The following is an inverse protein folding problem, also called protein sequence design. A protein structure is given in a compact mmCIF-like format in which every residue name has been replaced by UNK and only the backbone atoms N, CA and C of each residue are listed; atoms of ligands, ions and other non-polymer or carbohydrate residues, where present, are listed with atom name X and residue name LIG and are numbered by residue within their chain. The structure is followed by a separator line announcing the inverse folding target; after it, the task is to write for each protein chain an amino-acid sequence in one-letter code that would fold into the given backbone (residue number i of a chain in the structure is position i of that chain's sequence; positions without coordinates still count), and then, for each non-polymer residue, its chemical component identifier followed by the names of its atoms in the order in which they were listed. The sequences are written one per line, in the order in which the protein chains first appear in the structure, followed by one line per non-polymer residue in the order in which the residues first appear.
data_IF_656198195257
#
_entry.id   IF_656198195257
#
_cell.length_a   1.000
_cell.length_b   1.000
_cell.length_c   1.000
_cell.angle_alpha   90.00
_cell.angle_beta   90.00
_cell.angle_gamma   90.00
#
_symmetry.space_group_name_H-M   'P 1'
#
loop_
_entity.id
_entity.type
_entity.pdbx_description
1 polymer ?
#
# COMPACT_ATOMS: atom_id res chain seq x y z
N UNK A 1 -3.04 -7.86 -5.74
CA UNK A 1 -3.06 -7.83 -6.74
C UNK A 1 -1.44 -6.67 -7.41
N UNK A 2 -0.72 -6.75 -8.40
CA UNK A 2 0.49 -5.85 -8.41
C UNK A 2 0.38 -4.90 -9.28
N UNK A 3 0.82 -3.97 -9.05
CA UNK A 3 1.49 -2.94 -10.84
C UNK A 3 2.45 -2.32 -10.91
N UNK A 4 2.53 -2.09 -12.44
CA UNK A 4 3.87 -1.81 -12.58
C UNK A 4 4.16 -0.02 -12.15
N UNK A 5 5.15 0.01 -12.13
CA UNK A 5 6.22 0.95 -11.89
C UNK A 5 7.07 1.25 -12.64
N UNK A 6 7.17 3.11 -13.12
CA UNK A 6 7.31 3.50 -14.62
C UNK A 6 9.20 3.98 -13.47
N UNK A 7 9.92 2.65 -14.15
CA UNK A 7 11.30 3.22 -13.45
C UNK A 7 12.50 2.74 -14.23
N UNK A 8 13.61 3.57 -14.51
CA UNK A 8 14.43 3.62 -15.57
C UNK A 8 15.11 2.03 -15.25
N UNK A 9 15.59 1.10 -16.41
CA UNK A 9 16.47 0.16 -16.20
C UNK A 9 17.14 -0.01 -14.80
N UNK A 10 17.26 -1.14 -14.44
CA UNK A 10 18.48 -0.97 -13.33
C UNK A 10 19.69 -0.48 -13.04
N UNK A 11 20.34 -1.56 -14.32
CA UNK A 11 22.14 -0.79 -14.26
C UNK A 11 21.72 0.93 -14.53
N UNK A 12 20.59 1.12 -15.09
CA UNK A 12 21.01 2.82 -15.17
C UNK A 12 20.80 3.49 -13.84
N UNK A 13 19.81 2.96 -12.97
CA UNK A 13 19.37 3.71 -11.59
C UNK A 13 20.75 3.27 -11.02
N UNK A 14 21.71 2.22 -10.92
CA UNK A 14 22.67 1.57 -10.41
C UNK A 14 23.80 2.71 -11.06
N UNK A 15 23.72 2.91 -11.99
CA UNK A 15 24.93 4.24 -12.41
C UNK A 15 24.82 5.61 -12.05
N UNK A 16 23.81 5.94 -12.40
CA UNK A 16 23.03 7.26 -11.51
C UNK A 16 23.24 7.26 -9.84
N UNK A 17 22.93 6.24 -8.84
CA UNK A 17 23.37 5.82 -7.88
C UNK A 17 24.61 6.29 -7.52
N UNK A 18 25.67 5.28 -8.10
CA UNK A 18 26.63 5.09 -8.08
C UNK A 18 27.85 6.49 -8.29
N UNK A 19 27.22 7.22 -9.48
CA UNK A 19 27.99 8.44 -9.68
C UNK A 19 27.76 9.52 -8.57
N UNK A 20 26.28 9.47 -8.08
CA UNK A 20 26.46 10.35 -6.82
C UNK A 20 26.82 9.81 -5.86
N UNK A 21 27.63 8.91 -5.52
CA UNK A 21 27.69 8.22 -4.22
C UNK A 21 29.44 8.53 -4.23
N UNK A 22 30.00 8.60 -5.64
CA UNK A 22 31.57 8.61 -5.39
C UNK A 22 31.33 10.10 -5.68
N UNK A 23 30.70 11.21 -6.35
CA UNK A 23 30.72 12.11 -6.40
C UNK A 23 31.05 13.19 -4.10
N UNK A 24 29.83 12.52 -3.78
CA UNK A 24 29.42 13.06 -2.40
C UNK A 24 30.92 12.56 -1.40
N UNK A 25 31.49 11.22 -1.94
CA UNK A 25 32.20 10.52 -1.09
C UNK A 25 33.71 11.44 -1.54
N UNK A 26 33.87 12.03 -2.73
CA UNK A 26 34.89 12.57 -2.95
C UNK A 26 35.29 14.09 -2.14
N UNK A 27 33.86 14.61 -1.83
CA UNK A 27 34.00 15.67 -0.57
C UNK A 27 33.61 15.61 1.11
N UNK A 28 33.89 14.21 1.31
CA UNK A 28 33.77 13.96 2.62
C UNK A 28 31.88 13.62 3.35
N UNK A 29 30.95 13.54 2.33
CA UNK A 29 29.98 13.45 2.48
C UNK A 29 29.47 11.77 2.00
N UNK A 30 29.70 10.60 2.07
CA UNK A 30 29.95 9.38 1.48
C UNK A 30 28.95 8.85 2.70
N UNK A 31 28.45 9.02 3.20
CA UNK A 31 27.41 8.94 4.44
C UNK A 31 25.79 9.30 3.96
N UNK A 32 25.84 9.86 3.09
CA UNK A 32 24.51 10.26 2.48
C UNK A 32 24.04 9.10 1.65
N UNK A 33 24.57 8.79 0.37
CA UNK A 33 24.93 8.31 -0.55
C UNK A 33 25.81 6.99 -0.90
N UNK A 34 25.93 5.78 -0.73
CA UNK A 34 27.32 4.64 -0.07
C UNK A 34 26.63 3.51 -1.32
N UNK A 35 27.96 3.06 -1.23
CA UNK A 35 27.81 1.24 -1.88
C UNK A 35 28.98 0.26 -0.90
N UNK A 36 28.11 -0.34 -0.64
CA UNK A 36 28.72 -1.97 0.10
C UNK A 36 28.72 -3.20 -0.67
N UNK A 37 28.95 -3.56 -0.20
CA UNK A 37 28.52 -5.43 -0.70
C UNK A 37 27.39 -6.08 -1.01
N UNK A 38 26.70 -5.17 -0.70
CA UNK A 38 25.29 -5.65 -0.19
C UNK A 38 23.98 -4.71 -1.37
N UNK A 39 25.18 -3.57 -1.76
CA UNK A 39 23.91 -2.96 -2.62
C UNK A 39 24.03 -1.23 -2.45
N UNK A 40 23.31 -0.43 -3.01
CA UNK A 40 23.47 1.22 -2.97
C UNK A 40 22.22 1.05 -1.77
N UNK A 41 23.10 1.96 -0.57
CA UNK A 41 22.45 2.61 0.65
C UNK A 41 21.81 4.49 0.42
N UNK A 42 21.31 4.79 0.86
CA UNK A 42 20.67 6.41 1.22
C UNK A 42 20.24 6.17 2.22
N UNK A 43 20.88 7.23 3.26
CA UNK A 43 20.31 7.55 4.30
C UNK A 43 20.53 8.98 4.77
N UNK A 44 19.94 9.68 4.83
CA UNK A 44 19.78 11.08 5.42
C UNK A 44 19.54 11.28 7.04
N UNK A 45 19.76 12.57 7.50
CA UNK A 45 19.68 12.70 9.50
C UNK A 45 18.19 12.80 9.42
N UNK A 46 17.18 12.96 8.48
CA UNK A 46 15.78 13.00 8.37
C UNK A 46 15.21 12.24 8.61
N UNK A 47 15.82 10.67 8.34
CA UNK A 47 14.89 9.54 8.82
C UNK A 47 14.41 9.00 7.63
N UNK A 48 15.18 9.33 6.40
CA UNK A 48 14.51 8.81 5.15
C UNK A 48 15.84 8.13 4.70
N UNK A 49 15.06 6.71 4.47
CA UNK A 49 16.22 6.01 4.12
C UNK A 49 15.51 4.86 2.51
N UNK A 50 16.85 4.35 1.91
CA UNK A 50 16.56 3.68 0.60
C UNK A 50 17.43 2.68 0.81
N UNK A 51 17.37 1.23 -0.15
CA UNK A 51 17.96 0.03 -0.92
C UNK A 51 18.14 -0.61 -1.79
N UNK A 52 18.85 0.10 -2.57
CA UNK A 52 19.02 -0.84 -4.01
C UNK A 52 19.41 -1.86 -3.81
N UNK A 53 19.31 -3.39 -4.86
CA UNK A 53 20.51 -4.08 -4.37
C UNK A 53 20.22 -4.88 -6.18
N UNK A 54 21.06 -5.52 -7.02
CA UNK A 54 21.50 -5.87 -8.33
C UNK A 54 21.40 -6.95 -7.59
N UNK A 55 20.71 -8.30 -8.54
CA UNK A 55 21.06 -9.51 -8.34
C UNK A 55 21.18 -10.29 -9.92
N UNK A 56 22.08 -11.59 -10.04
CA UNK A 56 21.45 -12.24 -11.22
C UNK A 56 20.64 -12.44 -12.06
N UNK A 57 20.49 -12.72 -13.18
CA UNK A 57 19.23 -13.34 -14.11
C UNK A 57 18.65 -11.60 -14.24
N UNK A 58 19.11 -11.10 -14.09
CA UNK A 58 18.32 -9.31 -14.49
C UNK A 58 17.79 -9.06 -13.60
N UNK A 59 17.36 -9.46 -12.63
CA UNK A 59 16.61 -9.26 -11.21
C UNK A 59 17.18 -7.81 -10.39
N UNK A 60 16.37 -7.09 -9.91
CA UNK A 60 16.67 -6.03 -8.85
C UNK A 60 15.78 -5.76 -7.54
N UNK A 61 16.08 -4.71 -6.52
CA UNK A 61 15.07 -4.74 -5.67
C UNK A 61 15.55 -3.46 -5.07
N UNK A 62 14.33 -2.96 -4.75
CA UNK A 62 14.24 -1.10 -4.36
C UNK A 62 13.50 -0.69 -3.64
N UNK A 63 13.89 -0.69 -2.01
CA UNK A 63 13.27 -0.87 -1.20
C UNK A 63 13.75 0.48 0.50
N UNK A 64 12.56 0.94 0.62
CA UNK A 64 13.07 2.39 1.25
C UNK A 64 11.85 2.75 2.81
N UNK A 65 12.24 3.94 2.45
CA UNK A 65 11.12 4.96 3.69
C UNK A 65 11.43 6.15 3.69
N UNK A 66 10.22 7.23 3.79
CA UNK A 66 10.50 7.98 3.45
C UNK A 66 9.72 8.77 4.81
N UNK A 67 9.95 9.27 5.71
CA UNK A 67 9.47 10.07 7.02
C UNK A 67 8.17 10.44 6.89
N UNK A 68 8.35 11.39 6.02
CA UNK A 68 7.23 12.15 5.90
C UNK A 68 6.21 11.92 4.85
N UNK A 69 5.95 11.08 3.99
CA UNK A 69 5.67 10.49 2.83
C UNK A 69 5.16 9.10 2.50
N UNK A 70 5.80 8.32 3.81
CA UNK A 70 5.46 7.25 3.46
C UNK A 70 4.06 6.60 4.02
N UNK A 71 2.97 7.54 3.67
CA UNK A 71 1.35 7.43 3.82
C UNK A 71 0.83 5.85 4.00
N UNK A 72 1.87 4.79 3.05
CA UNK A 72 1.71 3.54 3.20
C UNK A 72 2.03 2.74 4.49
N UNK A 73 2.82 3.56 5.28
CA UNK A 73 3.01 2.72 6.76
C UNK A 73 1.91 3.25 7.62
N UNK A 74 1.36 4.60 7.57
CA UNK A 74 0.06 4.56 8.30
C UNK A 74 -1.37 4.22 7.94
N UNK A 75 -1.51 3.71 6.44
CA UNK A 75 -2.47 3.15 5.85
C UNK A 75 -3.19 1.92 6.52
N UNK A 76 -4.84 2.91 6.13
CA UNK A 76 -5.73 2.41 7.05
C UNK A 76 -6.89 1.80 6.03
N UNK A 77 -7.49 0.67 5.59
CA UNK A 77 -6.51 -0.70 6.01
C UNK A 77 -5.41 -0.94 6.22
N UNK A 78 -4.19 -1.62 7.07
CA UNK A 78 -2.86 -1.74 7.06
C UNK A 78 -2.17 -2.59 5.46
N UNK A 79 -1.59 -2.23 5.01
CA UNK A 79 -1.35 -2.50 3.65
C UNK A 79 0.33 -3.60 3.99
N UNK A 80 0.37 -4.68 3.62
CA UNK A 80 0.99 -5.77 3.29
C UNK A 80 2.37 -5.56 1.78
N UNK A 81 2.97 -4.34 2.04
CA UNK A 81 4.25 -4.39 0.91
C UNK A 81 4.84 -5.45 0.33
N UNK A 82 4.41 -6.74 0.69
CA UNK A 82 5.62 -8.28 0.43
C UNK A 82 4.52 -8.96 0.17
N UNK A 83 3.02 -8.68 -0.18
CA UNK A 83 2.16 -9.60 -0.84
C UNK A 83 2.71 -9.73 -2.13
N UNK A 84 2.50 -11.31 -2.67
CA UNK A 84 2.56 -11.56 -4.20
C UNK A 84 4.02 -11.31 -4.42
N UNK A 85 5.23 -10.76 -3.10
CA UNK A 85 6.40 -10.57 -4.10
C UNK A 85 7.26 -12.57 -4.36
N UNK A 86 8.25 -11.87 -5.27
CA UNK A 86 8.83 -13.09 -5.59
C UNK A 86 9.83 -13.82 -4.09
N UNK A 87 10.11 -15.33 -4.41
CA UNK A 87 10.70 -15.95 -3.26
C UNK A 87 12.18 -15.67 -2.94
N UNK A 88 12.84 -15.07 -4.04
CA UNK A 88 14.57 -14.53 -4.11
C UNK A 88 14.51 -13.26 -3.66
N UNK A 89 13.76 -12.63 -2.91
CA UNK A 89 13.84 -11.17 -2.66
C UNK A 89 15.02 -11.17 -1.60
N UNK A 90 15.54 -10.39 -0.93
CA UNK A 90 16.14 -10.61 0.25
C UNK A 90 15.72 -10.53 1.75
N UNK A 91 14.53 -11.32 2.18
CA UNK A 91 13.65 -11.77 3.06
C UNK A 91 14.03 -11.36 3.89
N UNK A 92 14.99 -11.80 4.35
CA UNK A 92 15.92 -11.48 5.79
C UNK A 92 15.89 -10.20 6.45
N UNK A 93 15.58 -9.40 5.65
CA UNK A 93 16.03 -8.16 5.32
C UNK A 93 14.65 -7.27 5.61
N UNK A 94 13.51 -8.03 4.51
CA UNK A 94 12.55 -7.35 4.28
C UNK A 94 11.07 -7.91 5.35
N UNK A 95 11.45 -8.85 5.75
CA UNK A 95 10.40 -9.25 6.75
C UNK A 95 10.66 -8.52 8.03
N UNK A 96 11.98 -8.31 8.58
CA UNK A 96 11.61 -7.35 9.71
C UNK A 96 11.05 -6.04 9.65
N UNK A 97 11.62 -5.67 8.91
CA UNK A 97 11.12 -4.21 8.33
C UNK A 97 9.03 -3.63 8.05
N UNK A 98 9.33 -4.72 7.32
CA UNK A 98 7.61 -5.58 7.15
C UNK A 98 7.03 -4.82 8.54
N UNK A 99 7.28 -5.94 9.39
CA UNK A 99 6.70 -6.72 10.59
C UNK A 99 6.67 -5.35 11.85
N UNK A 100 7.76 -4.25 11.29
CA UNK A 100 8.17 -3.46 12.46
C UNK A 100 7.23 -1.80 11.76
N UNK A 101 6.62 -2.01 10.52
CA UNK A 101 6.11 -0.90 9.81
C UNK A 101 6.96 0.24 9.09
N UNK A 102 8.19 0.03 9.22
CA UNK A 102 9.58 0.54 8.59
C UNK A 102 9.48 0.53 6.91
N UNK A 103 8.83 0.16 6.67
CA UNK A 103 9.50 -0.21 5.08
C UNK A 103 7.80 0.58 4.35
N UNK A 104 8.08 1.54 3.43
CA UNK A 104 7.24 2.48 3.11
C UNK A 104 6.93 2.07 1.89
N UNK A 105 8.29 1.63 1.02
CA UNK A 105 7.82 0.85 -0.73
C UNK A 105 8.87 -0.64 -0.72
N UNK A 106 8.20 -1.17 -1.60
CA UNK A 106 9.27 -2.32 -2.28
C UNK A 106 9.31 -2.44 -3.55
N UNK A 107 9.80 -2.63 -4.39
CA UNK A 107 9.67 -2.56 -5.53
C UNK A 107 10.81 -4.03 -6.03
N UNK A 108 10.51 -4.52 -6.97
CA UNK A 108 11.61 -5.29 -7.60
C UNK A 108 11.21 -5.24 -9.32
N UNK A 109 12.70 -5.76 -9.79
CA UNK A 109 12.61 -5.81 -11.41
C UNK A 109 12.77 -7.03 -11.28
N UNK A 110 11.98 -7.89 -12.55
CA UNK A 110 12.63 -8.96 -13.36
C UNK A 110 11.47 -9.16 -14.58
N UNK A 111 12.08 -9.96 -15.28
CA UNK A 111 11.59 -10.17 -16.79
C UNK A 111 11.11 -9.04 -17.71
N UNK A 112 12.06 -7.64 -17.43
CA UNK A 112 11.98 -6.47 -18.18
C UNK A 112 11.59 -5.51 -17.11
N UNK A 113 10.65 -5.47 -16.20
CA UNK A 113 9.74 -4.81 -15.85
C UNK A 113 9.66 -4.68 -13.80
N UNK A 114 9.85 -3.38 -13.24
CA UNK A 114 9.60 -2.95 -12.47
C UNK A 114 8.08 -3.58 -11.53
N UNK A 115 7.71 -3.65 -10.56
CA UNK A 115 6.93 -4.12 -10.04
C UNK A 115 6.96 -3.80 -8.85
N UNK A 116 5.15 -3.59 -8.11
CA UNK A 116 5.02 -3.56 -6.77
C UNK A 116 4.01 -4.45 -6.42
N UNK A 117 3.32 -3.99 -5.27
CA UNK A 117 1.72 -4.06 -4.19
C UNK A 117 1.03 -3.07 -5.06
N UNK A 118 -0.16 -3.09 -5.49
CA UNK A 118 -1.15 -2.01 -6.00
C UNK A 118 -1.22 -1.58 -4.34
N UNK A 119 -1.37 -0.33 -4.07
CA UNK A 119 -1.87 0.28 -3.07
C UNK A 119 -3.49 0.69 -2.87
N UNK A 120 -4.61 0.24 -2.25
CA UNK A 120 -5.77 1.13 -2.31
C UNK A 120 -5.41 2.51 -2.30
N UNK A 121 -6.68 3.08 -2.67
CA UNK A 121 -6.42 4.42 -2.57
C UNK A 121 -5.31 5.48 -3.34
N UNK A 122 -5.09 6.78 -3.53
CA UNK A 122 -4.39 7.19 -3.80
C UNK A 122 -3.37 7.58 -3.15
N UNK A 123 -3.26 6.23 -2.21
CA UNK A 123 -1.80 6.24 -1.30
C UNK A 123 -0.19 6.84 -1.41
N UNK A 124 0.29 7.76 -1.16
CA UNK A 124 1.72 8.18 -1.88
C UNK A 124 2.69 7.04 -0.63
N UNK A 125 4.03 6.59 -1.49
CA UNK A 125 4.83 6.09 -0.43
C UNK A 125 6.19 6.76 -0.17
N UNK A 126 6.12 8.10 -0.69
CA UNK A 126 7.27 9.10 -1.24
C UNK A 126 8.81 8.49 -1.81
N UNK A 127 8.26 7.08 -3.03
CA UNK A 127 9.78 6.72 -3.64
C UNK A 127 9.94 7.55 -4.24
N UNK A 128 8.86 8.32 -5.13
CA UNK A 128 9.28 9.48 -6.52
C UNK A 128 10.10 10.75 -5.57
N UNK A 129 9.84 10.90 -4.69
CA UNK A 129 10.54 12.16 -3.99
C UNK A 129 11.72 11.67 -3.79
N UNK A 130 12.09 10.66 -2.87
CA UNK A 130 13.34 10.01 -1.98
C UNK A 130 14.54 9.49 -3.47
N UNK A 131 13.70 9.17 -4.35
CA UNK A 131 14.92 8.46 -5.18
C UNK A 131 15.03 9.90 -7.20
N UNK A 132 13.90 10.93 -6.72
CA UNK A 132 14.08 12.35 -7.76
C UNK A 132 15.26 12.16 -8.11
N UNK A 133 16.75 12.81 -7.52
CA UNK A 133 18.25 12.57 -7.95
C UNK A 133 18.32 11.99 -9.14
N UNK A 134 17.58 10.18 -9.24
CA UNK A 134 18.08 9.18 -9.81
C UNK A 134 16.72 8.97 -10.98
N UNK A 135 15.65 9.00 -10.92
CA UNK A 135 15.00 9.29 -12.42
C UNK A 135 15.11 9.46 -13.36
N UNK A 136 16.06 10.56 -13.74
CA UNK A 136 16.51 11.16 -15.09
C UNK A 136 17.42 11.28 -15.12
N UNK A 137 18.20 11.74 -16.15
CA UNK A 137 19.85 12.04 -16.40
C UNK A 137 19.53 13.23 -15.74
N UNK A 138 18.82 14.08 -16.15
CA UNK A 138 18.44 15.79 -15.76
C UNK A 138 18.93 15.94 -13.98
N UNK A 139 17.79 15.08 -13.83
CA UNK A 139 17.96 14.75 -12.14
C UNK A 139 19.50 14.70 -11.71
N UNK A 140 19.81 13.70 -11.79
CA UNK A 140 20.88 12.73 -11.62
C UNK A 140 22.13 14.42 -11.82
N UNK A 141 22.17 14.86 -12.77
CA UNK A 141 23.18 15.82 -13.11
C UNK A 141 22.77 17.22 -12.34
N UNK A 142 21.49 17.54 -12.27
CA UNK A 142 21.29 18.70 -11.44
C UNK A 142 21.80 18.25 -10.07
N UNK A 143 21.21 17.18 -9.48
CA UNK A 143 21.76 16.70 -7.94
C UNK A 143 23.81 16.76 -7.78
N UNK A 144 24.04 15.86 -8.92
CA UNK A 144 25.31 16.24 -8.99
C UNK A 144 26.02 17.32 -9.07
N UNK A 145 25.40 18.42 -9.92
CA UNK A 145 25.60 20.43 -9.93
C UNK A 145 25.40 20.84 -8.11
N UNK A 146 24.64 20.25 -7.73
CA UNK A 146 23.70 20.48 -6.17
C UNK A 146 25.33 20.38 -5.42
N UNK A 147 26.08 18.93 -5.23
CA UNK A 147 26.86 18.79 -4.48
C UNK A 147 28.08 19.76 -4.53
N UNK A 148 28.07 20.70 -6.00
CA UNK A 148 29.62 21.38 -5.96
C UNK A 148 28.98 22.57 -5.03
N UNK A 149 27.79 23.16 -5.23
CA UNK A 149 27.07 23.99 -4.64
C UNK A 149 26.31 24.44 -3.04
N UNK A 150 26.26 23.23 -2.66
CA UNK A 150 25.44 23.03 -1.52
C UNK A 150 26.46 22.49 -0.80
N UNK A 151 26.82 21.00 -0.44
CA UNK A 151 27.86 20.39 0.62
C UNK A 151 29.24 20.79 0.00
N UNK A 152 29.79 21.55 -1.39
CA UNK A 152 30.54 22.02 -1.71
C UNK A 152 30.78 23.12 -1.55
N UNK A 153 29.98 24.15 -1.26
CA UNK A 153 30.20 25.15 -0.55
C UNK A 153 30.89 26.24 -1.60
N UNK A 154 30.70 25.75 -2.93
CA UNK A 154 30.75 26.26 -4.06
C UNK A 154 30.29 27.20 -4.88
N UNK A 155 30.20 28.69 -5.24
CA UNK A 155 28.98 29.61 -5.77
C UNK A 155 29.31 29.57 -7.57
N UNK A 156 28.07 29.25 -8.13
CA UNK A 156 28.40 29.46 -9.18
C UNK A 156 28.25 31.21 -10.08
N UNK A 157 29.04 31.41 -10.21
CA UNK A 157 29.27 33.03 -10.19
C UNK A 157 29.07 33.47 -12.02
N UNK A 158 28.98 32.58 -12.35
CA UNK A 158 28.66 32.77 -13.88
C UNK A 158 28.20 31.93 -14.78
N UNK A 159 27.34 32.21 -15.77
CA UNK A 159 27.04 31.75 -16.70
C UNK A 159 27.81 30.42 -17.61
N UNK A 160 29.29 30.64 -17.88
CA UNK A 160 30.25 30.11 -18.04
C UNK A 160 30.40 28.89 -17.29
N UNK A 161 30.75 29.52 -15.86
CA UNK A 161 30.84 28.55 -14.99
C UNK A 161 30.19 27.19 -14.84
N UNK A 162 28.93 27.80 -14.93
CA UNK A 162 27.41 26.85 -14.83
C UNK A 162 27.35 25.96 -15.84
N UNK A 163 28.07 26.23 -17.40
CA UNK A 163 27.99 25.50 -18.17
C UNK A 163 29.31 24.55 -17.92
N UNK A 164 30.69 24.88 -17.61
CA UNK A 164 31.31 24.23 -17.63
C UNK A 164 31.35 22.70 -16.70
N UNK A 165 30.56 23.30 -14.97
CA UNK A 165 30.40 22.50 -14.09
C UNK A 165 29.05 21.42 -15.05
N UNK A 166 28.07 21.87 -15.72
CA UNK A 166 26.85 20.96 -16.32
C UNK A 166 28.27 20.20 -17.48
N UNK A 167 28.62 20.64 -18.26
CA UNK A 167 29.04 19.52 -18.88
C UNK A 167 30.32 18.57 -18.05
N UNK A 168 30.94 18.85 -17.38
CA UNK A 168 31.57 18.01 -16.69
C UNK A 168 30.88 16.68 -16.09
N UNK A 169 29.88 17.33 -15.41
CA UNK A 169 28.79 16.31 -14.88
C UNK A 169 27.74 15.60 -16.03
N UNK A 170 28.08 15.95 -17.28
CA UNK A 170 27.41 15.17 -18.47
C UNK A 170 28.69 14.19 -19.03
N UNK A 171 29.91 14.32 -18.81
CA UNK A 171 31.01 13.44 -18.64
C UNK A 171 31.14 12.81 -18.17
N UNK A 172 31.29 13.27 -16.93
CA UNK A 172 31.19 11.93 -15.49
C UNK A 172 30.11 11.05 -15.64
N UNK A 173 29.08 11.29 -16.03
CA UNK A 173 27.29 10.48 -15.85
C UNK A 173 27.69 9.52 -16.82
N UNK A 174 28.49 9.82 -18.43
CA UNK A 174 28.47 9.09 -19.68
C UNK A 174 29.89 8.28 -19.51
N UNK A 175 31.50 8.48 -18.42
CA UNK A 175 32.32 7.64 -18.18
C UNK A 175 31.38 6.46 -17.59
N UNK A 176 30.59 7.08 -15.98
CA UNK A 176 29.98 5.75 -15.61
C UNK A 176 29.70 4.76 -16.16
N UNK A 177 28.56 5.14 -17.32
CA UNK A 177 27.96 4.52 -17.94
C UNK A 177 28.51 3.26 -18.81
N UNK A 178 29.86 3.96 -19.12
CA UNK A 178 30.90 3.26 -19.87
C UNK A 178 31.60 2.23 -18.88
N UNK A 179 31.54 2.42 -17.89
CA UNK A 179 32.59 1.70 -16.60
C UNK A 179 33.70 2.60 -16.74
N UNK A 180 34.33 3.85 -17.19
CA UNK A 180 35.32 4.45 -17.03
C UNK A 180 35.48 5.63 -16.25
N UNK A 181 34.88 5.52 -15.24
CA UNK A 181 35.38 6.49 -13.96
C UNK A 181 36.68 6.38 -13.63
N UNK A 182 37.56 7.58 -13.45
CA UNK A 182 38.74 7.68 -13.01
C UNK A 182 39.14 9.21 -12.34
N UNK A 183 40.19 9.45 -12.09
CA UNK A 183 40.88 10.47 -11.54
C UNK A 183 40.36 11.59 -12.14
N UNK A 184 40.81 12.31 -13.83
CA UNK A 184 40.91 13.07 -14.57
C UNK A 184 39.26 13.72 -14.62
N UNK A 185 38.17 12.38 -14.45
CA UNK A 185 37.06 12.56 -14.28
C UNK A 185 36.10 13.38 -12.83
N UNK A 186 36.79 13.07 -12.37
CA UNK A 186 36.49 13.53 -11.01
C UNK A 186 37.07 15.01 -10.53
N UNK A 187 38.72 15.14 -11.01
CA UNK A 187 39.17 16.36 -11.18
C UNK A 187 38.49 17.42 -11.87
N UNK A 188 37.78 17.33 -13.44
CA UNK A 188 37.27 18.08 -13.81
C UNK A 188 36.25 18.49 -13.52
N UNK A 189 35.15 17.72 -12.14
CA UNK A 189 34.03 18.07 -11.46
C UNK A 189 34.92 18.80 -10.17
N UNK A 190 35.94 18.36 -9.36
CA UNK A 190 35.74 18.88 -8.20
C UNK A 190 36.77 19.85 -8.38
N UNK A 191 37.84 19.84 -8.46
CA UNK A 191 39.15 20.46 -8.71
C UNK A 191 39.02 22.84 -8.46
N UNK A 192 37.28 22.56 -8.84
CA UNK A 192 36.91 23.95 -8.32
C UNK A 192 36.48 24.14 -7.03
N UNK A 193 36.32 23.15 -6.31
CA UNK A 193 36.00 23.39 -5.35
C UNK A 193 37.68 23.75 -4.29
N UNK A 194 37.20 24.93 -3.18
CA UNK A 194 38.29 25.36 -2.75
C UNK A 194 38.61 24.66 -1.15
N UNK A 195 37.11 24.92 -0.37
CA UNK A 195 36.71 23.38 0.76
C UNK A 195 35.47 22.52 0.39
N UNK A 196 35.22 21.78 0.95
CA UNK A 196 36.32 20.49 1.44
C UNK A 196 37.20 20.15 0.98
N UNK A 197 38.56 19.23 1.67
CA UNK A 197 39.58 18.82 1.08
C UNK A 197 39.18 17.61 0.67
N UNK A 198 39.87 17.25 -1.21
CA UNK A 198 39.19 17.11 -1.81
C UNK A 198 39.12 15.31 -1.72
N UNK A 199 38.99 14.09 -1.58
CA UNK A 199 39.51 12.28 -0.91
C UNK A 199 39.12 11.84 -2.69
N UNK A 200 40.50 12.16 -3.73
CA UNK A 200 39.78 11.62 -4.91
C UNK A 200 40.07 9.99 -4.82
N UNK A 201 40.68 9.32 -3.45
CA UNK A 201 41.33 7.89 -3.46
C UNK A 201 39.78 7.66 -2.95
N UNK A 202 39.67 8.16 -2.25
CA UNK A 202 38.14 7.27 -1.47
C UNK A 202 37.14 7.27 -2.56
N UNK A 203 36.81 8.45 -3.39
CA UNK A 203 35.52 8.51 -4.64
C UNK A 203 36.08 7.39 -5.64
N UNK A 204 37.16 6.85 -5.70
CA UNK A 204 37.79 6.11 -6.80
C UNK A 204 37.36 4.64 -5.82
N UNK A 205 37.87 4.58 -4.61
CA UNK A 205 37.48 3.47 -3.94
C UNK A 205 36.14 3.00 -3.97
N UNK A 206 35.47 3.62 -4.33
CA UNK A 206 33.86 3.89 -3.97
C UNK A 206 33.46 3.67 -6.07
N UNK A 207 33.89 4.26 -6.24
CA UNK A 207 33.70 3.95 -8.61
C UNK A 207 34.48 2.33 -8.08
N UNK A 208 35.09 2.17 -8.22
CA UNK A 208 35.69 0.81 -8.13
C UNK A 208 34.75 -0.53 -7.54
N UNK A 209 34.28 -0.11 -6.49
CA UNK A 209 33.54 -1.01 -5.75
C UNK A 209 31.93 -0.76 -6.01
N UNK A 210 31.46 0.36 -6.58
CA UNK A 210 30.28 0.09 -7.63
C UNK A 210 30.40 -0.26 -9.10
N UNK A 211 31.65 -0.82 -9.77
CA UNK A 211 31.41 -1.23 -10.91
C UNK A 211 31.99 -0.26 -11.99
N UNK A 212 31.66 0.58 -11.73
CA UNK A 212 31.61 2.13 -12.88
C UNK A 212 33.12 2.59 -13.11
N UNK A 213 34.22 1.98 -12.83
CA UNK A 213 35.55 2.36 -12.85
C UNK A 213 36.07 1.06 -13.77
N UNK A 214 37.31 1.09 -14.67
CA UNK A 214 37.35 0.04 -15.78
C UNK A 214 38.48 -1.00 -14.84
N UNK A 215 38.00 -2.29 -15.70
CA UNK A 215 37.88 -3.14 -14.95
C UNK A 215 37.07 -3.93 -13.26
N UNK A 216 36.43 -3.09 -13.33
CA UNK A 216 35.51 -3.49 -12.16
C UNK A 216 33.77 -3.95 -12.69
N UNK A 217 33.51 -4.57 -11.20
CA UNK A 217 32.70 -5.52 -11.59
C UNK A 217 31.09 -4.46 -10.89
N UNK A 218 29.80 -4.49 -11.11
CA UNK A 218 29.03 -4.12 -10.58
C UNK A 218 29.05 -5.17 -8.99
N UNK A 219 28.35 -5.09 -7.78
CA UNK A 219 27.93 -5.82 -6.91
C UNK A 219 27.03 -6.16 -7.26
N UNK A 220 26.77 -7.85 -6.76
CA UNK A 220 25.43 -8.22 -6.61
C UNK A 220 25.19 -9.00 -5.60
N UNK A 221 24.11 -9.39 -4.91
CA UNK A 221 24.01 -10.01 -3.63
C UNK A 221 22.87 -11.54 -4.22
N UNK A 222 23.40 -12.54 -3.75
CA UNK A 222 22.57 -13.73 -3.40
C UNK A 222 20.85 -13.58 -3.74
N UNK A 223 20.24 -13.84 -4.51
CA UNK A 223 18.76 -14.43 -3.69
C UNK A 223 18.67 -14.97 -2.73
N UNK A 224 17.62 -14.28 -2.20
CA UNK A 224 17.08 -14.96 -0.64
C UNK A 224 16.33 -15.65 -0.68
N UNK A 225 15.57 -15.84 0.38
CA UNK A 225 14.98 -17.40 0.41
C UNK A 225 13.60 -17.02 1.29
N UNK A 226 12.62 -16.72 0.60
CA UNK A 226 11.35 -16.65 1.54
C UNK A 226 11.12 -17.46 2.49
N UNK A 227 11.13 -16.77 3.82
CA UNK A 227 10.51 -17.59 4.92
C UNK A 227 9.44 -18.63 4.48
N UNK A 228 8.96 -19.67 5.18
CA UNK A 228 8.07 -20.61 5.35
C UNK A 228 7.16 -19.98 5.86
N UNK A 229 7.32 -18.84 7.18
CA UNK A 229 6.61 -18.32 7.84
C UNK A 229 6.98 -17.09 8.05
N UNK A 230 5.55 -15.79 7.71
CA UNK A 230 6.26 -14.24 8.32
C UNK A 230 5.34 -14.00 8.70
N UNK A 231 5.80 -13.50 9.72
CA UNK A 231 5.16 -12.34 11.10
C UNK A 231 5.27 -11.16 10.58
N UNK A 232 3.35 -11.19 10.09
CA UNK A 232 2.81 -9.66 10.00
C UNK A 232 2.69 -8.71 10.85
N UNK A 233 2.99 -7.45 10.97
CA UNK A 233 2.76 -6.23 11.65
C UNK A 233 1.37 -6.46 12.56
N UNK A 234 1.60 -6.63 13.45
CA UNK A 234 0.27 -6.91 14.48
C UNK A 234 -0.71 -5.77 14.47
N UNK A 235 -1.60 -6.17 13.91
CA UNK A 235 -2.88 -4.96 14.01
C UNK A 235 -3.44 -5.17 15.09
N UNK A 236 -3.98 -3.36 15.87
CA UNK A 236 -4.76 -3.20 16.69
C UNK A 236 -6.11 -3.90 16.22
N UNK A 237 -7.54 -4.39 17.07
CA UNK A 237 -8.56 -4.75 16.78
C UNK A 237 -9.10 -4.20 15.44
N UNK A 238 -8.96 -2.64 15.63
CA UNK A 238 -9.73 -1.78 14.99
C UNK A 238 -9.09 -1.43 13.63
N UNK A 239 -7.99 -1.65 13.40
CA UNK A 239 -7.03 -1.95 12.00
C UNK A 239 -7.56 -3.13 11.43
N UNK A 240 -7.80 -4.51 12.30
CA UNK A 240 -7.98 -5.77 11.90
C UNK A 240 -9.44 -6.08 11.06
N UNK A 241 -10.20 -5.05 11.87
CA UNK A 241 -11.52 -4.89 11.38
C UNK A 241 -11.94 -4.32 10.42
N UNK A 242 -11.13 -3.25 10.67
CA UNK A 242 -10.96 -2.17 8.83
C UNK A 242 -10.27 -2.74 7.85
N UNK A 243 -9.79 -3.55 8.06
CA UNK A 243 -8.89 -4.54 7.21
C UNK A 243 -10.03 -5.51 6.37
N UNK A 244 -10.46 -6.17 6.82
CA UNK A 244 -11.86 -6.69 6.72
C UNK A 244 -12.67 -6.44 5.74
N UNK A 245 -12.65 -5.15 6.36
CA UNK A 245 -14.23 -3.98 6.05
C UNK A 245 -13.71 -3.48 4.52
N UNK A 246 -12.70 -3.53 4.51
CA UNK A 246 -11.57 -3.02 3.19
C UNK A 246 -11.73 -4.39 2.24
N UNK A 247 -11.47 -5.46 2.70
CA UNK A 247 -11.34 -6.11 1.76
C UNK A 247 -13.47 -7.07 1.48
N UNK A 248 -14.06 -6.85 1.89
CA UNK A 248 -15.49 -6.65 1.69
C UNK A 248 -16.23 -5.34 0.94
N UNK A 249 -15.41 -4.62 1.23
CA UNK A 249 -15.69 -3.79 -0.34
C UNK A 249 -15.56 -4.20 -1.92
N UNK A 250 -14.27 -4.59 -1.67
CA UNK A 250 -13.72 -4.75 -3.00
C UNK A 250 -14.36 -6.90 -3.47
N UNK A 251 -14.99 -7.16 -2.36
CA UNK A 251 -15.57 -8.77 -2.80
C UNK A 251 -16.80 -8.52 -3.94
N UNK A 252 -16.46 -9.90 -4.74
CA UNK A 252 -17.68 -9.98 -5.58
C UNK A 252 -18.97 -11.22 -4.68
N UNK A 253 -20.11 -10.47 -4.58
CA UNK A 253 -21.40 -11.39 -4.00
C UNK A 253 -20.92 -12.69 -4.82
N UNK A 254 -21.08 -13.85 -4.09
CA UNK A 254 -21.32 -15.11 -4.60
C UNK A 254 -23.07 -15.28 -4.98
N UNK A 255 -23.20 -15.76 -6.34
CA UNK A 255 -24.08 -16.07 -6.67
C UNK A 255 -25.26 -17.08 -5.69
N UNK A 256 -26.27 -16.50 -5.33
CA UNK A 256 -26.69 -18.13 -4.23
C UNK A 256 -28.41 -18.06 -4.82
N UNK A 257 -28.85 -19.01 -4.60
CA UNK A 257 -30.57 -18.97 -4.26
C UNK A 257 -30.96 -18.03 -4.08
N UNK A 258 -32.07 -17.54 -4.59
CA UNK A 258 -33.51 -16.70 -3.68
C UNK A 258 -33.54 -17.46 -2.53
N UNK A 259 -33.82 -16.39 -1.49
CA UNK A 259 -34.64 -16.98 -0.37
C UNK A 259 -35.85 -17.50 -0.72
N UNK A 260 -36.86 -17.99 0.07
CA UNK A 260 -38.24 -18.37 0.16
C UNK A 260 -38.78 -16.91 -0.04
N UNK A 261 -40.34 -16.98 -0.40
CA UNK A 261 -41.14 -16.02 0.42
C UNK A 261 -41.51 -16.56 1.67
N UNK A 262 -41.77 -15.23 2.42
CA UNK A 262 -41.72 -15.81 3.84
C UNK A 262 -42.78 -14.82 4.61
N UNK A 263 -43.60 -15.19 5.32
CA UNK A 263 -44.33 -14.23 6.53
C UNK A 263 -43.83 -13.63 7.38
N UNK A 264 -42.53 -13.46 7.69
CA UNK A 264 -41.85 -12.36 7.92
C UNK A 264 -41.43 -11.65 7.32
N UNK A 265 -40.90 -11.93 5.76
CA UNK A 265 -40.87 -10.43 4.98
C UNK A 265 -41.75 -9.83 4.73
N UNK A 266 -43.15 -10.52 4.63
CA UNK A 266 -44.35 -9.52 4.59
C UNK A 266 -45.07 -8.61 5.90
N UNK A 267 -44.81 -9.13 6.94
CA UNK A 267 -44.85 -8.64 8.08
C UNK A 267 -44.05 -7.41 8.24
N UNK A 268 -42.21 -7.77 7.75
CA UNK A 268 -41.86 -6.31 7.61
C UNK A 268 -42.24 -5.34 6.70
N UNK A 269 -42.61 -5.21 5.35
CA UNK A 269 -43.29 -4.79 4.35
C UNK A 269 -43.94 -3.97 5.05
N UNK A 270 -45.45 -4.61 5.34
CA UNK A 270 -46.57 -3.67 5.62
C UNK A 270 -46.25 -3.28 6.97
N UNK A 271 -45.23 -3.34 7.53
CA UNK A 271 -44.87 -2.27 9.20
C UNK A 271 -44.42 -1.20 8.00
N UNK A 272 -43.25 -1.35 7.08
CA UNK A 272 -42.54 -0.46 6.70
C UNK A 272 -43.17 0.35 5.95
N UNK A 273 -44.54 -0.18 4.95
CA UNK A 273 -45.61 0.48 3.99
C UNK A 273 -46.74 1.63 5.21
N UNK A 274 -46.62 0.65 6.77
CA UNK A 274 -47.71 1.82 7.52
C UNK A 274 -46.76 2.60 8.25
N UNK A 275 -45.40 3.08 7.78
CA UNK A 275 -44.58 3.89 8.36
C UNK A 275 -44.19 4.70 7.88
N UNK A 276 -44.64 4.27 6.39
CA UNK A 276 -44.22 5.51 5.47
C UNK A 276 -44.40 7.17 5.83
N UNK A 277 -43.51 8.01 6.15
CA UNK A 277 -43.28 9.20 6.18
C UNK A 277 -43.96 10.36 5.48
N UNK A 278 -44.86 9.76 4.52
CA UNK A 278 -45.46 10.77 3.84
C UNK A 278 -46.54 9.92 3.36
N UNK A 279 -47.10 9.17 4.01
CA UNK A 279 -48.40 8.17 4.11
C UNK A 279 -49.00 7.62 2.67
N UNK A 280 -47.62 7.39 1.25
CA UNK A 280 -47.81 7.17 -0.08
C UNK A 280 -47.29 5.55 -0.03
N UNK A 281 -46.73 4.46 1.18
CA UNK A 281 -46.71 3.71 0.79
C UNK A 281 -45.02 3.55 0.68
N UNK A 282 -44.15 4.59 0.31
CA UNK A 282 -43.28 4.80 0.32
C UNK A 282 -42.28 4.58 1.99
N UNK A 283 -41.32 3.87 1.79
CA UNK A 283 -40.18 3.68 2.57
C UNK A 283 -39.33 3.17 2.26
N UNK A 284 -37.83 3.29 3.27
CA UNK A 284 -36.48 2.56 2.87
C UNK A 284 -36.08 1.84 4.00
N UNK A 285 -35.31 0.77 4.26
CA UNK A 285 -35.32 0.45 4.99
C UNK A 285 -33.69 -0.10 4.59
N UNK A 286 -32.33 0.25 5.53
CA UNK A 286 -31.55 -0.41 5.35
C UNK A 286 -30.82 -0.88 6.68
N UNK A 287 -30.58 -2.21 6.28
CA UNK A 287 -30.14 -2.95 7.85
C UNK A 287 -29.10 -3.55 7.25
N UNK A 288 -28.02 -3.50 8.84
CA UNK A 288 -27.38 -4.90 8.95
C UNK A 288 -27.59 -5.51 9.96
N UNK A 289 -27.14 -6.61 10.01
CA UNK A 289 -27.46 -7.74 11.24
C UNK A 289 -26.61 -9.01 10.74
N UNK A 290 -25.90 -9.35 11.90
CA UNK A 290 -25.02 -10.47 12.41
C UNK A 290 -25.73 -11.48 13.90
N UNK A 291 -25.21 -12.35 13.99
CA UNK A 291 -25.25 -13.07 14.80
C UNK A 291 -25.96 -12.39 16.21
N UNK A 292 -24.86 -10.84 16.45
CA UNK A 292 -25.24 -10.74 17.84
C UNK A 292 -25.74 -9.04 17.86
N UNK A 293 -25.11 -8.13 16.85
CA UNK A 293 -25.52 -7.05 16.55
C UNK A 293 -26.88 -6.79 15.25
N UNK A 294 -27.18 -5.52 15.73
CA UNK A 294 -27.99 -5.02 14.67
C UNK A 294 -27.92 -3.57 14.52
N UNK A 295 -28.28 -3.02 13.25
CA UNK A 295 -27.59 -1.77 13.17
C UNK A 295 -28.74 -1.40 11.90
N UNK A 296 -29.22 -0.17 11.97
CA UNK A 296 -30.02 0.70 10.07
C UNK A 296 -29.84 2.00 10.32
N UNK A 297 -29.43 2.26 9.04
CA UNK A 297 -29.28 3.71 8.42
C UNK A 297 -30.09 3.98 7.92
N UNK A 298 -30.43 5.89 7.25
CA UNK A 298 -31.18 6.12 6.87
C UNK A 298 -31.67 6.03 5.65
N UNK A 299 -32.49 5.83 4.84
CA UNK A 299 -32.42 5.91 3.31
C UNK A 299 -33.22 7.01 2.89
N UNK A 300 -33.81 6.75 1.91
CA UNK A 300 -34.15 8.15 1.52
C UNK A 300 -35.66 8.55 1.65
N UNK A 301 -36.39 7.56 2.24
CA UNK A 301 -37.71 7.18 2.50
C UNK A 301 -37.78 6.74 3.91
N UNK A 302 -37.30 6.97 5.56
CA UNK A 302 -36.63 6.41 7.00
C UNK A 302 -38.24 6.14 6.96
N UNK A 303 -38.70 5.27 7.79
CA UNK A 303 -39.82 4.50 8.64
C UNK A 303 -39.89 5.64 9.54
N UNK A 304 -41.04 6.34 9.71
CA UNK A 304 -41.78 7.64 10.85
C UNK A 304 -41.74 6.72 11.91
N UNK A 305 -41.45 7.70 12.99
CA UNK A 305 -41.75 7.53 14.29
C UNK A 305 -43.14 8.01 14.65
N UNK A 306 -44.28 7.46 15.66
CA UNK A 306 -45.55 7.97 15.48
C UNK A 306 -45.51 8.60 16.72
N UNK A 307 -46.40 9.63 16.98
CA UNK A 307 -46.94 10.38 18.24
C UNK A 307 -47.10 9.48 19.13
N UNK A 308 -46.51 10.05 20.80
CA UNK A 308 -46.85 9.06 22.09
C UNK A 308 -46.36 7.45 21.47
N UNK A 309 -45.34 7.44 20.84
CA UNK A 309 -44.71 6.07 20.73
C UNK A 309 -43.64 6.50 21.91
N UNK A 310 -43.34 5.34 22.81
CA UNK A 310 -42.30 5.15 24.26
C UNK A 310 -40.93 5.36 22.63
N UNK A 311 -39.97 5.79 23.45
CA UNK A 311 -38.62 6.27 22.82
C UNK A 311 -37.90 4.31 22.58
N UNK A 312 -36.77 5.29 20.86
CA UNK A 312 -36.80 3.39 20.65
C UNK A 312 -37.90 2.58 20.39
N UNK A 313 -39.69 2.79 20.34
CA UNK A 313 -40.06 1.24 20.50
C UNK A 313 -39.93 1.03 18.83
N UNK A 314 -40.10 1.64 18.15
CA UNK A 314 -40.02 1.97 16.71
C UNK A 314 -38.50 1.07 16.24
N UNK A 315 -37.44 1.61 16.67
CA UNK A 315 -36.29 0.69 16.19
C UNK A 315 -36.27 -0.92 16.71
N UNK A 316 -36.94 -1.06 17.93
CA UNK A 316 -36.84 -2.14 18.61
C UNK A 316 -37.76 -2.97 18.20
N UNK A 317 -38.70 -2.52 17.31
CA UNK A 317 -39.91 -3.37 16.90
C UNK A 317 -39.16 -3.47 15.20
N UNK A 318 -38.60 -3.06 14.92
CA UNK A 318 -38.03 -3.27 13.40
C UNK A 318 -36.62 -4.09 13.57
N UNK A 319 -36.05 -4.37 14.78
CA UNK A 319 -34.96 -5.14 15.45
C UNK A 319 -35.23 -6.49 15.38
N UNK A 320 -36.63 -6.94 15.81
CA UNK A 320 -37.49 -7.98 16.13
C UNK A 320 -37.66 -8.53 14.35
N UNK A 321 -38.48 -7.81 13.60
CA UNK A 321 -38.93 -8.03 12.33
C UNK A 321 -37.78 -8.64 11.96
N UNK A 322 -36.46 -7.86 11.46
CA UNK A 322 -35.46 -8.05 10.76
C UNK A 322 -34.54 -9.18 11.21
N UNK A 323 -34.52 -9.70 12.56
CA UNK A 323 -34.36 -11.02 13.21
C UNK A 323 -34.93 -12.19 12.87
N UNK A 324 -36.72 -11.92 12.88
CA UNK A 324 -37.50 -12.82 12.44
C UNK A 324 -36.96 -13.25 10.76
N UNK A 325 -37.26 -11.96 10.78
CA UNK A 325 -36.88 -12.81 8.72
C UNK A 325 -35.56 -12.93 8.56
N UNK A 326 -34.66 -12.17 9.35
CA UNK A 326 -33.08 -13.19 8.89
C UNK A 326 -32.95 -14.55 9.35
N UNK A 327 -33.81 -14.76 10.82
CA UNK A 327 -33.91 -16.73 10.81
C UNK A 327 -34.72 -17.42 10.08
N UNK A 328 -35.55 -16.72 9.58
CA UNK A 328 -36.60 -17.82 8.46
C UNK A 328 -36.09 -17.77 7.00
N UNK A 329 -35.23 -16.62 6.78
CA UNK A 329 -34.58 -17.07 5.23
C UNK A 329 -32.97 -17.27 5.32
N UNK A 330 -32.42 -18.15 6.80
CA UNK A 330 -31.50 -18.51 7.18
C UNK A 330 -31.15 -20.50 6.43
N UNK A 331 -29.92 -20.63 5.67
CA UNK A 331 -29.90 -21.32 4.70
C UNK A 331 -28.40 -22.39 5.29
N UNK A 332 -28.59 -23.48 6.20
CA UNK A 332 -27.44 -23.80 6.40
C UNK A 332 -26.28 -24.58 5.64
N UNK A 333 -26.62 -24.37 4.42
CA UNK A 333 -25.38 -24.05 3.28
C UNK A 333 -25.25 -22.75 3.24
N UNK A 334 -25.80 -21.82 2.45
CA UNK A 334 -24.91 -20.55 2.01
C UNK A 334 -25.34 -19.63 3.38
N UNK A 335 -25.72 -19.86 4.54
CA UNK A 335 -25.81 -19.06 5.76
C UNK A 335 -26.61 -18.22 5.77
N UNK A 336 -26.34 -16.67 6.29
CA UNK A 336 -27.69 -15.55 6.58
C UNK A 336 -26.71 -14.73 6.03
N UNK A 337 -27.86 -13.49 5.61
CA UNK A 337 -27.56 -12.09 4.99
C UNK A 337 -27.40 -11.14 6.07
N UNK A 338 -25.88 -10.12 5.97
CA UNK A 338 -25.03 -9.71 6.45
C UNK A 338 -26.30 -8.65 6.29
N UNK A 339 -26.27 -7.76 5.14
CA UNK A 339 -26.93 -7.05 5.32
C UNK A 339 -28.55 -6.42 4.25
N UNK A 340 -29.38 -5.74 4.67
CA UNK A 340 -30.40 -5.88 3.90
C UNK A 340 -31.09 -4.23 3.78
N UNK A 341 -31.24 -4.27 2.22
CA UNK A 341 -32.15 -3.12 1.86
C UNK A 341 -34.05 -3.42 1.81
N UNK A 342 -34.87 -2.79 1.96
CA UNK A 342 -35.87 -2.82 1.21
C UNK A 342 -36.35 -1.17 1.20
N UNK A 343 -36.84 -1.65 -0.04
CA UNK A 343 -37.88 -0.26 -0.47
C UNK A 343 -39.29 -0.94 -0.86
N UNK A 344 -40.02 0.26 -0.10
CA UNK A 344 -41.60 0.15 -0.52
C UNK A 344 -41.89 1.13 -1.37
N UNK A 345 -43.12 0.62 -2.58
CA UNK A 345 -44.08 2.08 -2.51
C UNK A 345 -45.54 1.32 -2.53
N UNK A 346 -46.81 2.19 -3.48
CA UNK A 346 -48.20 1.77 -3.33
C UNK A 346 -47.85 0.63 -4.21
N UNK A 347 -47.16 0.41 -4.99
CA UNK A 347 -47.05 -0.83 -6.36
C UNK A 347 -46.82 -1.72 -6.51
N UNK A 348 -45.28 -1.55 -4.89
CA UNK A 348 -44.25 -2.84 -5.43
C UNK A 348 -43.35 -2.63 -4.00
N UNK A 349 -42.43 -3.53 -4.18
CA UNK A 349 -41.43 -3.99 -3.13
C UNK A 349 -40.31 -4.43 -3.83
N UNK A 350 -38.79 -3.44 -3.28
CA UNK A 350 -37.74 -3.79 -3.83
C UNK A 350 -36.74 -4.76 -2.65
N UNK A 351 -36.29 -5.91 -2.96
CA UNK A 351 -35.64 -6.43 -1.51
C UNK A 351 -34.32 -6.38 -2.35
N UNK A 352 -33.34 -6.37 -1.35
CA UNK A 352 -31.92 -6.55 -1.98
C UNK A 352 -30.77 -7.32 -0.42
N UNK A 353 -29.85 -8.34 -0.35
CA UNK A 353 -29.34 -8.95 0.70
C UNK A 353 -28.27 -9.10 -0.06
N UNK A 354 -27.37 -8.75 0.63
CA UNK A 354 -25.84 -8.85 0.61
C UNK A 354 -25.34 -9.98 1.63
N UNK A 355 -24.67 -10.85 1.27
CA UNK A 355 -23.97 -12.13 2.18
C UNK A 355 -22.49 -11.60 2.28
N UNK A 356 -22.09 -11.26 1.08
CA UNK A 356 -20.48 -11.19 1.03
C UNK A 356 -19.81 -10.19 1.29
N UNK A 357 -20.06 -9.03 0.43
CA UNK A 357 -20.06 -7.49 0.14
C UNK A 357 -20.30 -6.51 1.17
N UNK A 358 -19.62 -5.36 1.17
CA UNK A 358 -19.93 -4.31 1.57
C UNK A 358 -21.11 -3.71 0.52
N UNK A 359 -22.22 -3.26 0.91
CA UNK A 359 -23.45 -2.84 -0.39
C UNK A 359 -22.41 -1.12 -0.52
N UNK A 360 -23.02 -0.60 -1.98
CA UNK A 360 -22.51 0.63 -2.12
C UNK A 360 -23.79 1.65 -1.38
N UNK A 361 -24.54 0.87 -1.42
CA UNK A 361 -25.64 1.72 -0.22
C UNK A 361 -25.91 1.95 0.77
N UNK A 362 -24.38 1.15 1.88
CA UNK A 362 -24.16 1.44 2.90
C UNK A 362 -23.14 2.00 3.61
N UNK A 363 -23.41 3.45 4.24
CA UNK A 363 -22.63 4.29 4.56
C UNK A 363 -21.43 3.88 5.14
N UNK A 364 -20.32 3.50 4.93
CA UNK A 364 -19.06 2.85 5.87
C UNK A 364 -18.14 4.55 6.48
N UNK A 365 -18.36 4.65 7.96
CA UNK A 365 -17.72 6.10 8.31
C UNK A 365 -15.95 5.57 8.59
N UNK A 366 -15.40 4.57 8.62
CA UNK A 366 -14.99 3.56 8.99
C UNK A 366 -14.28 3.76 10.55
N UNK A 367 -15.19 3.93 11.43
CA UNK A 367 -15.98 4.19 12.42
C UNK A 367 -16.69 2.38 12.95
N UNK A 368 -17.60 2.02 12.60
CA UNK A 368 -18.36 1.29 12.75
C UNK A 368 -19.10 -0.04 11.80
N UNK A 369 -18.98 -1.23 11.85
CA UNK A 369 -19.09 -1.78 11.31
C UNK A 369 -19.18 -3.43 11.52
N UNK A 370 -19.03 -4.51 10.50
CA UNK A 370 -19.66 -5.91 10.71
C UNK A 370 -18.33 -5.67 11.63
N UNK A 371 -18.17 -6.70 12.85
CA UNK A 371 -17.05 -6.89 13.80
C UNK A 371 -16.61 -8.32 13.41
N UNK A 372 -15.61 -8.39 13.13
CA UNK A 372 -14.40 -9.77 12.92
C UNK A 372 -15.30 -11.03 13.78
N UNK A 373 -15.44 -10.69 15.27
CA UNK A 373 -15.89 -12.25 15.99
C UNK A 373 -17.40 -12.30 15.42
N UNK A 374 -18.34 -11.53 15.16
CA UNK A 374 -19.46 -11.82 14.67
C UNK A 374 -19.52 -12.10 13.39
N UNK A 375 -18.64 -11.54 12.50
CA UNK A 375 -17.97 -12.30 10.83
C UNK A 375 -17.75 -13.61 10.84
N UNK A 376 -17.04 -13.87 11.86
CA UNK A 376 -16.62 -15.18 12.15
C UNK A 376 -17.24 -16.39 12.32
N UNK A 377 -18.23 -16.13 13.30
CA UNK A 377 -19.68 -16.67 13.71
C UNK A 377 -20.48 -16.79 11.92
N UNK A 378 -20.78 -16.32 12.04
CA UNK A 378 -21.67 -16.33 10.41
C UNK A 378 -20.77 -16.68 9.26
N UNK A 379 -19.45 -16.49 9.26
CA UNK A 379 -18.56 -17.64 8.05
C UNK A 379 -18.74 -19.14 8.58
N UNK A 380 -18.37 -19.32 9.85
CA UNK A 380 -18.49 -20.97 10.56
C UNK A 380 -19.72 -21.53 9.99
N UNK A 381 -20.53 -21.04 10.32
CA UNK A 381 -21.81 -21.66 9.89
C UNK A 381 -22.04 -21.73 8.30
N UNK A 382 -21.20 -21.20 7.84
CA UNK A 382 -21.65 -21.24 6.36
C UNK A 382 -20.63 -22.83 5.37
N UNK A 383 -21.01 -23.39 4.21
CA UNK A 383 -20.33 -24.47 3.72
C UNK A 383 -19.47 -23.84 3.12
N UNK A 384 -17.73 -24.42 3.07
CA UNK A 384 -16.74 -23.81 2.29
C UNK A 384 -17.46 -23.24 0.98
N UNK A 385 -17.92 -23.66 0.24
CA UNK A 385 -17.85 -23.38 -1.06
C UNK A 385 -18.58 -21.92 -1.32
N UNK A 386 -19.46 -21.39 -0.03
CA UNK A 386 -19.76 -20.38 0.12
C UNK A 386 -19.61 -19.34 1.06
N UNK A 387 -18.49 -19.26 1.45
CA UNK A 387 -17.11 -18.50 2.07
C UNK A 387 -16.61 -17.98 1.25
N UNK A 388 -16.88 -15.86 1.50
CA UNK A 388 -15.99 -15.32 0.41
C UNK A 388 -14.81 -15.62 0.36
N UNK A 389 -14.09 -15.02 -0.34
CA UNK A 389 -12.46 -14.73 -0.81
C UNK A 389 -11.54 -14.38 0.58
N UNK A 390 -12.24 -13.44 1.51
CA UNK A 390 -11.87 -12.38 3.05
C UNK A 390 -12.12 -13.47 3.93
N UNK A 391 -13.10 -14.32 3.73
CA UNK A 391 -12.70 -15.52 5.45
C UNK A 391 -11.73 -15.49 5.98
N UNK A 392 -10.75 -15.34 5.13
CA UNK A 392 -8.95 -16.01 5.81
C UNK A 392 -8.75 -15.00 6.62
N UNK A 393 -9.06 -13.79 6.53
CA UNK A 393 -8.31 -12.37 7.19
C UNK A 393 -9.55 -12.76 8.40
N UNK A 394 -10.46 -13.31 8.64
CA UNK A 394 -10.92 -13.47 10.06
C UNK A 394 -10.29 -13.85 10.90
N UNK A 395 -9.59 -15.00 10.47
CA UNK A 395 -8.24 -15.93 11.15
C UNK A 395 -7.26 -14.71 12.32
N UNK A 396 -7.50 -15.12 13.53
CA UNK A 396 -6.53 -14.13 14.78
C UNK A 396 -4.96 -14.54 13.90
N UNK A 397 -4.69 -15.44 13.46
CA UNK A 397 -3.05 -15.28 12.95
C UNK A 397 -3.48 -14.61 11.70
N UNK A 398 -4.16 -14.71 11.05
CA UNK A 398 -3.68 -13.30 9.32
C UNK A 398 -3.17 -11.78 10.25
N UNK A 399 -3.60 -11.63 11.15
CA UNK A 399 -2.80 -10.19 11.77
C UNK A 399 -1.15 -10.96 11.90
N UNK A 400 -0.72 -12.44 12.08
CA UNK A 400 0.13 -12.83 12.43
C UNK A 400 0.56 -13.69 11.12
N UNK A 401 0.42 -13.91 9.52
CA UNK A 401 0.63 -15.64 8.66
C UNK A 401 1.37 -16.17 9.25
N UNK A 402 1.04 -17.49 9.66
CA UNK A 402 2.17 -18.88 9.88
C UNK A 402 1.41 -18.99 8.38
N UNK A 403 2.48 -19.50 7.04
CA UNK A 403 1.91 -20.27 6.32
C UNK A 403 2.51 -21.93 6.65
#
# INVERSE_FOLDING_TARGET
MLTDVDLPAPGLLWTRWATLSVTLTGIGHGDVWSIDDRGAHHHDRGGHWARFALLDGRRAVLYGHHAEQSATTQADPPLDLLTGAPDWLPWADLAPLAEAGRLGFVIWHENGRWSRVRYHDAVEDGMAILLTPLLSAENTRTAVTGVITGPGRHELSGPVQREEVRAASERLLHAAVRGEVGAAHLKDLLDRLTEPVLDIAAALAVAGRAGIAPGTRVPRIEPGRRPPMRRIRRLSQGEHDRLVWAAMHDAAELRRPAPPTTAELDALIGWLQERAPHGDGRCTLLAYADATSFSSQPGEHPPADRPGEERFAGFRRLTELVRALRRAESDPRYGRWLFLRVETSATGVRVERRYDSWPPWWHDDGVSGPWRTNLQEEMDGRGPAWRPSWVSLLDPKIAFRPL
#
